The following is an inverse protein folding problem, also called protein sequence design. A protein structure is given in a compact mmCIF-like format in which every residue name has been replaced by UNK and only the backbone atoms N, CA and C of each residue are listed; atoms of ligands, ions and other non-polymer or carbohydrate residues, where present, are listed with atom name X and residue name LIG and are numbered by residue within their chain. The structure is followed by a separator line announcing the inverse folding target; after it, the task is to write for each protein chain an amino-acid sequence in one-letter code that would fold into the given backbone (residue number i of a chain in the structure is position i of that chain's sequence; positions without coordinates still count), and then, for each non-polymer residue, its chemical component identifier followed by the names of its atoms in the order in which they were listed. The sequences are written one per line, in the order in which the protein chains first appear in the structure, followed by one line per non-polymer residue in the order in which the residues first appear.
data_IF_658940460494
#
_entry.id   IF_658940460494
#
_cell.length_a   1.000
_cell.length_b   1.000
_cell.length_c   1.000
_cell.angle_alpha   90.00
_cell.angle_beta   90.00
_cell.angle_gamma   90.00
#
_symmetry.space_group_name_H-M   'P 1'
#
loop_
_entity.id
_entity.type
_entity.pdbx_description
1 polymer ?
#
# COMPACT_ATOMS: atom_id res chain seq x y z
N UNK A 1 -10.25 5.50 13.04
CA UNK A 1 -9.30 4.23 12.94
C UNK A 1 -9.23 3.33 13.06
N UNK A 2 -10.04 2.91 13.64
CA UNK A 2 -10.56 1.19 13.85
C UNK A 2 -11.26 0.75 12.68
N UNK A 3 -11.68 1.86 11.66
CA UNK A 3 -11.94 1.43 10.24
C UNK A 3 -10.57 0.80 9.77
N UNK A 4 -9.59 1.11 10.12
CA UNK A 4 -8.91 1.15 8.87
C UNK A 4 -7.52 -0.05 9.35
N UNK A 5 -8.01 -0.59 10.25
CA UNK A 5 -7.33 -1.53 11.34
C UNK A 5 -8.39 -2.69 10.93
N UNK A 6 -9.42 -2.94 11.05
CA UNK A 6 -10.68 -3.69 10.70
C UNK A 6 -10.53 -4.11 9.06
N UNK A 7 -10.30 -3.27 8.10
CA UNK A 7 -9.86 -3.50 6.52
C UNK A 7 -8.83 -4.31 6.76
N UNK A 8 -7.70 -3.98 7.07
CA UNK A 8 -6.43 -4.16 6.57
C UNK A 8 -6.16 -6.16 7.50
N UNK A 9 -6.77 -6.08 8.54
CA UNK A 9 -7.22 -7.73 9.48
C UNK A 9 -7.64 -8.21 7.90
N UNK A 10 -9.17 -8.21 7.65
CA UNK A 10 -10.02 -9.02 7.02
C UNK A 10 -8.91 -8.85 5.43
N UNK A 11 -8.28 -7.67 5.05
CA UNK A 11 -7.52 -8.16 3.33
C UNK A 11 -6.34 -8.80 3.86
N UNK A 12 -6.01 -9.18 5.09
CA UNK A 12 -4.68 -10.01 5.73
C UNK A 12 -5.04 -11.50 5.34
N UNK A 13 -5.85 -12.31 5.54
CA UNK A 13 -5.81 -13.61 5.35
C UNK A 13 -6.09 -13.57 2.99
N UNK A 14 -7.07 -13.02 2.61
CA UNK A 14 -7.24 -13.27 1.39
C UNK A 14 -5.76 -12.83 0.07
N UNK A 15 -4.90 -11.76 0.96
CA UNK A 15 -3.75 -11.46 0.15
C UNK A 15 -2.68 -12.77 0.95
N UNK A 16 -2.90 -13.51 1.63
CA UNK A 16 -1.95 -14.64 1.68
C UNK A 16 -2.59 -15.80 0.83
N UNK A 17 -3.85 -15.59 1.27
CA UNK A 17 -4.14 -17.14 -0.27
C UNK A 17 -3.57 -16.36 -1.61
N UNK A 18 -4.08 -15.88 -2.36
CA UNK A 18 -3.44 -15.14 -3.67
C UNK A 18 -2.24 -15.26 -3.57
N UNK A 19 -1.16 -14.81 -2.57
CA UNK A 19 0.32 -14.89 -2.68
C UNK A 19 0.45 -16.85 -2.86
N UNK A 20 -0.71 -17.65 -2.29
CA UNK A 20 -0.08 -19.01 -2.41
C UNK A 20 -1.05 -19.54 -4.07
N UNK A 21 -1.64 -18.83 -4.65
CA UNK A 21 -2.78 -19.56 -5.22
C UNK A 21 -2.02 -18.39 -6.73
N UNK A 22 -0.78 -17.57 -6.98
CA UNK A 22 -0.31 -17.00 -7.95
C UNK A 22 1.11 -15.86 -7.74
N UNK A 23 1.91 -17.09 -6.58
CA UNK A 23 3.44 -17.23 -6.90
C UNK A 23 4.01 -16.34 -7.56
N UNK A 24 4.10 -16.70 -8.94
CA UNK A 24 5.35 -15.79 -9.71
C UNK A 24 4.62 -14.42 -10.21
N UNK A 25 3.35 -14.33 -10.44
CA UNK A 25 3.10 -12.99 -10.88
C UNK A 25 2.72 -11.98 -9.06
N UNK A 26 2.81 -12.54 -8.21
CA UNK A 26 2.96 -11.65 -6.97
C UNK A 26 4.05 -11.45 -5.99
N UNK A 27 4.92 -12.74 -6.95
CA UNK A 27 5.83 -11.91 -7.26
C UNK A 27 6.74 -10.56 -7.86
N UNK A 28 6.41 -11.03 -8.42
CA UNK A 28 6.74 -9.71 -10.02
C UNK A 28 6.28 -8.50 -9.71
N UNK A 29 4.68 -8.44 -9.32
CA UNK A 29 4.30 -7.31 -8.75
C UNK A 29 4.59 -6.79 -7.24
N UNK A 30 5.26 -7.55 -6.03
CA UNK A 30 6.25 -6.93 -5.07
C UNK A 30 7.39 -6.30 -5.56
N UNK A 31 7.89 -7.03 -6.43
CA UNK A 31 9.19 -6.35 -7.29
C UNK A 31 8.90 -4.77 -7.71
N UNK A 32 8.10 -4.71 -8.77
CA UNK A 32 7.27 -3.45 -9.26
C UNK A 32 7.34 -2.64 -8.20
N UNK A 33 6.41 -2.87 -7.27
CA UNK A 33 5.80 -2.14 -6.26
C UNK A 33 7.63 -1.46 -4.98
N UNK A 34 7.68 -2.75 -4.82
CA UNK A 34 9.54 -2.01 -3.71
C UNK A 34 10.26 -1.41 -5.03
N UNK A 35 10.36 -1.20 -6.16
CA UNK A 35 10.95 -0.56 -7.46
C UNK A 35 10.33 1.40 -7.49
N UNK A 36 9.20 1.00 -7.82
CA UNK A 36 8.04 2.29 -7.51
C UNK A 36 8.47 2.89 -6.82
N UNK A 37 8.17 2.13 -5.09
CA UNK A 37 8.16 3.28 -4.05
C UNK A 37 10.01 3.75 -3.46
N UNK A 38 10.78 3.18 -4.00
CA UNK A 38 12.09 2.95 -3.96
C UNK A 38 12.68 4.87 -3.83
N UNK A 39 13.42 4.96 -2.88
CA UNK A 39 13.86 6.84 -2.79
C UNK A 39 14.63 6.98 -4.23
N UNK A 40 14.56 8.40 -4.73
CA UNK A 40 14.84 9.07 -5.69
C UNK A 40 14.72 10.31 -5.61
N UNK A 41 14.26 11.29 -6.89
CA UNK A 41 13.86 12.47 -6.86
C UNK A 41 12.62 13.01 -6.04
N UNK A 42 11.98 11.67 -6.06
CA UNK A 42 10.94 12.15 -5.14
C UNK A 42 10.82 11.14 -4.00
N UNK A 43 10.80 11.85 -2.56
CA UNK A 43 10.73 10.70 -1.70
C UNK A 43 10.18 9.58 -1.63
N UNK A 44 10.25 8.72 -0.70
CA UNK A 44 9.40 7.44 -0.45
C UNK A 44 7.95 7.93 0.10
N UNK A 45 7.97 9.00 1.39
CA UNK A 45 7.06 9.84 1.73
C UNK A 45 6.10 10.34 0.75
N UNK A 46 6.55 11.47 -0.43
CA UNK A 46 6.04 12.01 -1.09
C UNK A 46 5.08 10.68 -2.57
N UNK A 47 5.92 10.19 -2.40
CA UNK A 47 5.02 8.73 -3.81
C UNK A 47 4.20 8.09 -2.50
N UNK A 48 4.34 7.83 -1.34
CA UNK A 48 3.16 7.81 -0.23
C UNK A 48 1.76 8.36 -0.45
N UNK A 49 2.11 9.73 -0.64
CA UNK A 49 1.55 10.77 -0.30
C UNK A 49 0.52 10.98 -1.74
N UNK A 50 1.17 10.23 -3.19
CA UNK A 50 0.68 10.51 -4.17
C UNK A 50 -0.41 9.16 -4.37
N UNK A 51 0.32 7.72 -4.01
CA UNK A 51 -0.55 6.88 -4.06
C UNK A 51 -1.91 7.00 -2.85
N UNK A 52 -1.87 7.75 -2.14
CA UNK A 52 -2.81 7.45 -1.38
C UNK A 52 -4.09 8.76 -1.93
N UNK A 53 -3.84 9.51 -2.72
CA UNK A 53 -4.10 10.63 -3.45
C UNK A 53 -4.87 9.66 -4.57
N UNK A 54 -4.28 8.36 -5.48
CA UNK A 54 -4.61 7.49 -6.20
C UNK A 54 -5.61 7.05 -5.56
N UNK A 55 -5.40 6.35 -4.36
CA UNK A 55 -6.15 5.46 -3.66
C UNK A 55 -7.38 6.09 -3.29
N UNK A 56 -7.65 7.33 -3.08
CA UNK A 56 -8.95 8.30 -2.95
C UNK A 56 -9.31 8.04 -3.56
N UNK A 57 -9.23 9.02 -4.98
CA UNK A 57 -9.67 8.97 -6.14
C UNK A 57 -10.16 7.17 -7.10
N UNK A 58 -9.61 6.63 -6.28
CA UNK A 58 -10.41 5.05 -6.50
C UNK A 58 -11.20 4.28 -5.52
N UNK A 59 -11.52 5.04 -4.91
CA UNK A 59 -12.48 4.70 -3.34
C UNK A 59 -11.90 3.29 -2.71
N UNK A 60 -10.95 3.40 -2.86
CA UNK A 60 -10.60 2.25 -2.79
C UNK A 60 -9.68 1.98 -0.84
N UNK A 61 -10.53 1.51 -0.32
CA UNK A 61 -10.18 1.50 1.05
C UNK A 61 -9.02 0.69 1.92
N UNK A 62 -9.12 -0.50 0.98
CA UNK A 62 -7.63 -1.02 0.99
C UNK A 62 -6.02 -0.75 0.37
N UNK A 63 -6.85 0.17 0.09
CA UNK A 63 -5.52 0.64 -0.87
C UNK A 63 -5.21 2.09 0.13
N UNK A 64 -6.24 3.01 0.72
CA UNK A 64 -5.88 3.98 1.65
C UNK A 64 -5.16 3.37 3.19
N UNK A 65 -6.07 2.18 3.43
CA UNK A 65 -5.20 2.43 4.37
C UNK A 65 -3.82 1.79 4.17
N UNK A 66 -3.42 1.18 2.97
CA UNK A 66 -2.04 0.84 2.85
C UNK A 66 -1.18 1.98 2.49
N UNK A 67 -1.41 3.10 1.90
CA UNK A 67 -0.78 4.45 1.70
C UNK A 67 -0.75 5.11 2.76
N UNK A 68 -1.43 5.79 3.68
CA UNK A 68 -1.76 5.90 4.60
C UNK A 68 -0.80 5.86 5.77
N UNK A 69 -0.56 4.57 5.84
CA UNK A 69 0.27 4.10 6.81
C UNK A 69 1.80 3.84 6.24
N UNK A 70 2.12 3.79 4.92
CA UNK A 70 3.17 4.05 4.49
C UNK A 70 3.79 5.42 4.48
N UNK A 71 2.64 6.15 4.44
CA UNK A 71 2.94 8.12 4.85
C UNK A 71 2.98 8.36 5.81
N UNK A 72 2.86 7.75 7.12
CA UNK A 72 3.08 7.62 8.40
C UNK A 72 4.39 7.42 9.14
N UNK A 73 4.47 6.54 8.65
CA UNK A 73 5.72 5.30 8.82
C UNK A 73 7.01 6.24 7.99
N UNK A 74 7.06 6.85 6.83
CA UNK A 74 7.94 7.91 6.18
C UNK A 74 8.00 9.42 7.16
N UNK A 75 6.95 9.53 8.24
CA UNK A 75 7.18 10.61 8.99
C UNK A 75 6.01 11.90 8.58
N UNK A 76 5.10 11.17 7.59
CA UNK A 76 4.28 12.78 6.91
C UNK A 76 3.36 13.08 8.00
N UNK A 77 3.07 13.68 8.61
CA UNK A 77 2.09 14.65 9.34
C UNK A 77 1.21 15.25 8.93
N UNK A 78 -0.25 15.42 9.77
CA UNK A 78 -1.66 15.66 8.98
C UNK A 78 -0.92 17.52 8.86
#
# INVERSE_FOLDING_TARGET
MEHIHEIREELRQPALNLRGEIPEVMRAFADLSRSAMAEGELSTGFKELIALSIAATRECDGCVAAHARGAARAGITR
#
